data_IF_769556154398
#
_entry.id   IF_769556154398
#
_cell.length_a   1.000
_cell.length_b   1.000
_cell.length_c   1.000
_cell.angle_alpha   90.00
_cell.angle_beta   90.00
_cell.angle_gamma   90.00
#
_symmetry.space_group_name_H-M   'P 1'
#
loop_
_entity.id
_entity.type
_entity.pdbx_description
1 polymer ?
#
# COMPACT_ATOMS: atom_id res chain seq x y z
N UNK A 1 22.68 34.83 -41.89
CA UNK A 1 22.59 33.41 -42.26
C UNK A 1 22.11 32.79 -40.85
N UNK A 2 21.15 31.97 -40.64
CA UNK A 2 20.72 31.19 -39.47
C UNK A 2 21.65 30.29 -39.11
N UNK A 3 21.39 30.43 -37.86
CA UNK A 3 21.48 28.65 -37.21
C UNK A 3 20.37 28.38 -36.74
N UNK A 4 19.45 27.76 -36.08
CA UNK A 4 18.70 27.40 -35.30
C UNK A 4 19.05 26.21 -34.07
N UNK A 5 18.75 27.42 -33.33
CA UNK A 5 18.60 26.21 -31.26
C UNK A 5 17.94 25.35 -31.91
N UNK A 6 18.94 24.26 -31.31
CA UNK A 6 18.64 22.69 -30.93
C UNK A 6 18.29 22.44 -29.63
N UNK A 7 17.15 22.45 -29.71
CA UNK A 7 16.46 22.01 -28.39
C UNK A 7 16.19 20.64 -28.18
N UNK A 8 17.44 19.91 -26.96
CA UNK A 8 17.44 18.77 -26.78
C UNK A 8 15.92 18.34 -26.09
N UNK A 9 15.77 17.12 -25.58
CA UNK A 9 14.13 16.65 -25.41
C UNK A 9 15.26 16.25 -24.15
N UNK A 10 14.68 17.12 -22.34
CA UNK A 10 15.14 16.27 -21.50
C UNK A 10 14.85 14.84 -21.27
N UNK A 11 15.85 14.28 -20.76
CA UNK A 11 15.73 12.72 -20.54
C UNK A 11 14.22 12.51 -19.07
N UNK A 12 13.44 11.69 -19.29
CA UNK A 12 12.07 11.38 -18.82
C UNK A 12 12.83 10.18 -17.21
N UNK A 13 12.82 10.30 -16.55
CA UNK A 13 13.70 9.53 -15.20
C UNK A 13 12.63 8.42 -15.51
N UNK A 14 12.63 7.43 -15.71
CA UNK A 14 12.36 6.49 -15.79
C UNK A 14 12.76 5.64 -14.55
N UNK A 15 11.68 5.90 -13.52
CA UNK A 15 11.79 5.09 -11.96
C UNK A 15 11.42 3.86 -12.21
N UNK A 16 12.68 3.10 -13.17
CA UNK A 16 12.50 1.58 -13.36
C UNK A 16 13.72 0.54 -12.80
N UNK A 17 13.51 0.55 -11.32
CA UNK A 17 14.25 -0.66 -10.85
C UNK A 17 13.43 -1.05 -9.67
N UNK A 18 12.86 -2.05 -10.13
CA UNK A 18 12.12 -2.88 -9.40
C UNK A 18 12.82 -4.46 -9.88
N UNK A 19 13.86 -4.45 -8.86
CA UNK A 19 14.25 -5.93 -8.67
C UNK A 19 13.37 -7.29 -8.50
N UNK A 20 13.34 -8.06 -9.12
CA UNK A 20 12.65 -9.68 -8.55
C UNK A 20 11.31 -9.67 -8.09
N UNK A 21 10.66 -10.59 -8.86
CA UNK A 21 9.53 -11.69 -8.65
C UNK A 21 8.51 -11.51 -8.47
N UNK A 22 7.47 -12.03 -9.27
CA UNK A 22 6.23 -12.73 -9.55
C UNK A 22 5.28 -11.08 -9.62
N UNK A 23 4.25 -11.07 -9.96
CA UNK A 23 3.04 -10.40 -10.19
C UNK A 23 2.50 -10.28 -8.49
N UNK A 24 3.09 -9.58 -7.76
CA UNK A 24 2.55 -8.99 -6.23
C UNK A 24 1.87 -7.56 -6.78
N UNK A 25 0.35 -7.81 -6.78
CA UNK A 25 -0.30 -6.07 -7.19
C UNK A 25 0.69 -5.03 -5.76
N UNK A 26 1.14 -4.11 -6.79
CA UNK A 26 1.66 -3.22 -6.05
C UNK A 26 0.98 -2.85 -4.95
N UNK A 27 1.60 -2.29 -3.72
CA UNK A 27 0.69 -2.07 -2.75
C UNK A 27 0.07 -0.76 -2.79
N UNK A 28 1.44 -0.15 -3.04
CA UNK A 28 0.53 1.31 -3.02
C UNK A 28 0.33 1.50 -4.95
N UNK A 29 -0.74 2.76 -5.38
CA UNK A 29 -0.88 3.12 -6.39
C UNK A 29 0.21 4.70 -6.53
N UNK A 30 0.50 5.25 -7.79
CA UNK A 30 1.03 6.41 -7.86
C UNK A 30 0.17 7.38 -7.13
N UNK A 31 1.23 7.98 -5.83
CA UNK A 31 0.23 9.96 -5.22
C UNK A 31 -0.25 8.70 -3.89
N UNK A 32 -0.49 7.18 -3.63
CA UNK A 32 -0.56 6.91 -2.52
C UNK A 32 0.23 6.94 -1.04
N UNK A 33 2.05 7.20 -1.83
CA UNK A 33 2.86 7.33 -0.37
C UNK A 33 2.70 9.04 -0.16
N UNK A 34 2.05 9.89 -0.96
CA UNK A 34 2.27 11.32 -0.77
C UNK A 34 0.96 11.28 0.09
N UNK A 35 0.16 10.58 -0.26
CA UNK A 35 -1.39 10.81 0.44
C UNK A 35 -1.46 10.52 2.38
N UNK A 36 -0.60 9.31 2.21
CA UNK A 36 -0.62 9.00 3.69
C UNK A 36 0.69 9.33 4.26
N UNK A 37 1.82 10.24 3.71
CA UNK A 37 2.88 10.99 4.28
C UNK A 37 1.32 12.17 4.83
N UNK A 38 1.01 12.98 4.30
CA UNK A 38 0.11 14.14 4.63
C UNK A 38 -0.86 13.62 5.69
N UNK A 39 -1.55 12.18 5.09
CA UNK A 39 -2.18 11.68 6.97
C UNK A 39 -1.59 11.49 7.76
N UNK A 40 0.19 10.90 7.93
CA UNK A 40 0.58 11.04 8.82
C UNK A 40 1.03 12.49 9.66
N UNK A 41 1.59 13.40 9.01
CA UNK A 41 1.93 14.99 9.35
C UNK A 41 0.36 15.50 9.95
N UNK A 42 -0.71 15.42 9.86
CA UNK A 42 -1.75 15.96 9.84
C UNK A 42 -1.76 15.19 11.18
N UNK A 43 -2.00 14.16 11.53
CA UNK A 43 -1.68 13.77 13.07
C UNK A 43 -1.12 13.95 14.11
N UNK A 44 0.16 14.34 13.71
CA UNK A 44 1.05 15.06 14.63
C UNK A 44 2.57 15.50 13.63
N UNK A 45 3.24 16.86 13.70
CA UNK A 45 4.57 16.72 13.46
C UNK A 45 5.85 15.67 13.55
N UNK A 46 6.50 15.04 12.89
CA UNK A 46 7.15 14.12 12.61
C UNK A 46 8.54 14.02 11.80
N UNK A 47 9.95 13.32 12.26
CA UNK A 47 10.51 13.19 11.63
C UNK A 47 9.98 12.48 10.21
N UNK A 48 11.20 12.03 8.96
CA UNK A 48 11.07 11.37 8.02
C UNK A 48 11.48 10.32 8.38
N UNK A 49 11.90 9.37 9.01
CA UNK A 49 12.17 8.01 9.52
C UNK A 49 10.64 7.66 10.88
N UNK A 50 10.04 8.52 11.28
CA UNK A 50 8.68 8.38 11.94
C UNK A 50 8.04 8.04 10.78
N UNK A 51 7.79 8.87 9.59
CA UNK A 51 6.74 8.64 8.58
C UNK A 51 7.00 6.84 7.91
N UNK A 52 8.26 6.83 7.41
CA UNK A 52 8.60 5.04 7.27
C UNK A 52 7.98 3.90 8.28
N UNK A 53 8.16 4.15 9.39
CA UNK A 53 7.47 3.46 10.63
C UNK A 53 6.12 3.53 10.48
N UNK A 54 5.69 4.63 10.56
CA UNK A 54 4.09 4.76 10.50
C UNK A 54 3.63 4.02 9.59
N UNK A 55 4.13 4.36 8.42
CA UNK A 55 3.97 3.35 6.90
C UNK A 55 3.62 1.70 6.97
N UNK A 56 4.91 1.97 7.54
CA UNK A 56 5.37 0.20 7.87
C UNK A 56 3.84 -0.61 8.66
N UNK A 57 3.67 0.35 10.09
CA UNK A 57 2.58 -0.26 11.11
C UNK A 57 0.75 0.26 10.43
N UNK A 58 1.04 0.98 9.12
CA UNK A 58 -0.51 1.17 8.54
C UNK A 58 -0.63 -0.04 7.69
N UNK A 59 0.57 -0.88 6.96
CA UNK A 59 0.64 -2.36 6.54
C UNK A 59 0.26 -3.40 7.13
N UNK A 60 0.42 -3.48 8.50
CA UNK A 60 0.46 -4.42 9.19
C UNK A 60 1.95 -5.21 9.31
N UNK A 61 3.11 -4.10 9.44
CA UNK A 61 4.59 -4.77 9.32
C UNK A 61 5.40 -5.81 8.50
N UNK A 62 4.67 -5.71 7.35
CA UNK A 62 5.45 -6.76 6.60
C UNK A 62 5.88 -5.54 5.03
N UNK A 63 5.57 -4.77 5.39
CA UNK A 63 6.72 -3.60 4.11
C UNK A 63 6.89 -2.47 5.07
N UNK A 64 8.01 -2.26 5.08
CA UNK A 64 8.16 -0.89 5.24
C UNK A 64 8.55 0.16 3.81
N UNK A 65 8.55 1.61 3.55
CA UNK A 65 9.04 1.98 2.49
C UNK A 65 10.48 2.41 2.60
N UNK A 66 11.61 2.15 1.34
CA UNK A 66 12.50 2.71 1.54
C UNK A 66 13.16 4.08 1.74
N UNK A 67 14.17 4.99 2.66
CA UNK A 67 14.41 6.37 2.78
C UNK A 67 14.27 6.96 1.46
N UNK A 68 15.00 6.46 0.32
CA UNK A 68 14.77 6.41 -0.89
C UNK A 68 13.56 6.83 -1.37
N UNK A 69 12.79 6.37 -0.71
CA UNK A 69 11.05 6.49 -1.28
C UNK A 69 10.56 7.77 -0.33
N UNK A 70 10.89 7.87 1.01
CA UNK A 70 10.37 8.92 1.56
C UNK A 70 10.73 9.93 1.27
N UNK A 71 12.23 10.13 1.59
CA UNK A 71 12.64 11.43 1.58
C UNK A 71 11.97 12.19 0.46
N UNK A 72 12.61 11.70 -0.88
CA UNK A 72 11.87 12.81 -2.08
C UNK A 72 10.43 12.63 -1.72
N UNK A 73 9.72 11.87 -1.47
CA UNK A 73 8.74 12.39 -1.20
C UNK A 73 8.14 13.03 -0.24
N UNK A 74 8.54 13.36 1.01
CA UNK A 74 8.66 14.54 1.74
C UNK A 74 8.75 15.78 1.15
N UNK A 75 10.45 15.72 0.42
CA UNK A 75 10.95 17.10 -0.52
C UNK A 75 9.65 17.69 -1.27
N UNK A 76 8.96 16.99 -1.88
CA UNK A 76 8.04 16.97 -2.81
C UNK A 76 6.53 17.51 -2.24
N UNK A 77 6.17 17.06 -1.29
CA UNK A 77 5.22 18.06 -0.20
C UNK A 77 5.70 19.21 0.35
N UNK A 78 7.04 19.30 0.54
CA UNK A 78 7.71 20.68 0.65
C UNK A 78 7.56 21.14 -0.54
N UNK A 79 7.79 21.24 -1.41
CA UNK A 79 7.79 21.88 -2.55
C UNK A 79 6.77 22.63 -3.01
N UNK A 80 5.64 21.87 -2.83
CA UNK A 80 4.25 22.21 -2.91
C UNK A 80 3.31 22.81 -1.64
N UNK A 81 4.14 23.29 -0.80
CA UNK A 81 4.23 23.72 0.44
C UNK A 81 2.62 23.77 0.95
N UNK A 82 2.71 22.35 0.81
CA UNK A 82 1.79 21.17 2.11
C UNK A 82 1.82 20.85 2.86
N UNK A 83 3.55 20.45 3.09
CA UNK A 83 4.32 19.99 4.08
C UNK A 83 5.21 21.46 4.55
N UNK A 84 5.48 21.81 5.66
CA UNK A 84 6.31 22.91 6.27
C UNK A 84 7.57 21.92 7.00
N UNK A 85 8.91 22.50 7.10
CA UNK A 85 9.91 21.22 7.51
C UNK A 85 10.78 22.81 8.68
N UNK A 86 10.77 22.05 9.53
CA UNK A 86 11.86 22.93 10.79
C UNK A 86 12.79 22.07 11.04
N UNK A 87 14.14 22.76 10.79
CA UNK A 87 15.30 22.09 11.36
C UNK A 87 15.64 22.18 12.60
N UNK A 88 15.80 21.08 13.23
CA UNK A 88 15.85 21.01 14.63
C UNK A 88 17.26 21.49 14.79
N UNK A 89 18.06 21.05 16.30
CA UNK A 89 19.29 21.34 16.71
C UNK A 89 20.62 20.61 16.52
N UNK A 90 19.99 19.26 16.32
CA UNK A 90 20.71 18.22 16.06
C UNK A 90 20.72 18.08 14.41
N UNK A 91 20.36 18.73 13.50
CA UNK A 91 20.33 18.86 12.13
C UNK A 91 19.38 17.83 11.81
N UNK A 92 18.62 17.54 12.04
CA UNK A 92 17.18 16.69 11.79
C UNK A 92 15.89 17.46 11.00
N UNK A 93 15.39 17.12 10.06
CA UNK A 93 13.87 17.83 9.65
C UNK A 93 13.17 17.09 9.96
N UNK A 94 12.28 18.07 11.16
CA UNK A 94 10.97 17.97 11.27
C UNK A 94 10.07 18.53 10.77
N UNK A 95 8.88 17.40 10.12
CA UNK A 95 7.97 17.47 9.02
C UNK A 95 6.95 17.97 9.77
N UNK A 96 6.13 19.47 9.36
CA UNK A 96 4.51 19.33 9.48
C UNK A 96 3.66 19.73 8.34
N UNK A 97 2.38 19.46 8.55
CA UNK A 97 1.46 19.85 7.64
C UNK A 97 1.41 21.44 7.81
N UNK A 98 1.24 21.80 6.46
CA UNK A 98 0.66 23.14 6.36
C UNK A 98 -0.99 23.43 6.48
N UNK A 99 -1.53 24.48 6.02
CA UNK A 99 -3.23 24.70 5.86
C UNK A 99 -3.18 24.21 4.46
N UNK A 100 -2.34 24.09 3.61
CA UNK A 100 -2.47 23.75 2.07
C UNK A 100 -2.52 22.28 2.23
N UNK A 101 -1.65 21.91 3.00
CA UNK A 101 -1.85 20.45 3.31
C UNK A 101 -3.19 19.96 3.67
N UNK A 102 -3.41 20.82 4.62
CA UNK A 102 -4.97 20.48 5.09
C UNK A 102 -6.25 20.35 4.42
N UNK A 103 -6.26 21.20 3.58
CA UNK A 103 -6.85 21.20 2.41
C UNK A 103 -7.02 20.66 1.58
N UNK A 104 -5.50 20.24 1.19
CA UNK A 104 -5.67 19.10 0.14
C UNK A 104 -5.93 17.75 0.47
N UNK A 105 -5.67 17.34 2.30
CA UNK A 105 -5.82 16.32 2.52
C UNK A 105 -7.52 15.69 2.39
N UNK A 106 -8.19 17.04 3.01
CA UNK A 106 -9.75 17.07 3.00
C UNK A 106 -10.74 16.42 1.57
N UNK A 107 -9.78 17.12 0.78
CA UNK A 107 -10.17 17.15 -0.89
C UNK A 107 -9.94 16.03 -1.09
N UNK A 108 -9.21 15.14 -0.95
CA UNK A 108 -8.59 14.07 -1.00
C UNK A 108 -8.96 12.78 -0.06
N UNK A 109 -10.02 13.38 0.71
CA UNK A 109 -10.96 12.27 1.81
C UNK A 109 -11.47 10.70 1.24
N UNK A 110 -11.71 10.90 0.39
CA UNK A 110 -12.44 10.14 -0.07
C UNK A 110 -11.22 8.69 -0.56
N UNK A 111 -10.49 9.32 -1.45
CA UNK A 111 -8.86 8.27 -2.16
C UNK A 111 -8.19 7.74 -0.70
N UNK A 112 -8.00 8.91 0.14
CA UNK A 112 -7.57 7.97 1.83
C UNK A 112 -8.25 7.65 2.67
N UNK A 113 -9.67 7.41 1.90
CA UNK A 113 -10.19 6.52 2.91
C UNK A 113 -10.18 5.17 2.25
N UNK A 114 -10.39 5.15 0.76
CA UNK A 114 -10.57 4.05 0.61
C UNK A 114 -8.96 3.57 -0.10
N UNK A 115 -7.99 4.41 0.52
CA UNK A 115 -6.69 3.80 0.30
C UNK A 115 -6.30 2.87 2.00
N UNK A 116 -6.73 3.73 2.88
CA UNK A 116 -6.84 2.87 3.92
C UNK A 116 -7.41 1.83 4.52
N UNK A 117 -8.47 1.42 3.97
CA UNK A 117 -9.41 0.44 3.39
C UNK A 117 -8.86 -0.87 3.21
N UNK A 118 -7.90 -0.24 2.03
CA UNK A 118 -7.45 -1.83 1.16
C UNK A 118 -6.20 -2.10 1.77
N UNK A 119 -5.64 -0.87 2.64
CA UNK A 119 -4.50 -1.89 3.58
C UNK A 119 -4.49 -2.14 4.91
N UNK A 120 -6.00 -2.36 5.01
CA UNK A 120 -6.71 -3.21 6.35
C UNK A 120 -6.49 -4.23 5.56
N UNK A 121 -7.51 -4.80 4.81
CA UNK A 121 -7.91 -5.69 4.10
C UNK A 121 -6.75 -6.50 4.02
N UNK A 122 -5.49 -6.64 3.45
CA UNK A 122 -4.60 -6.47 2.93
C UNK A 122 -3.57 -6.35 4.37
N UNK A 123 -3.64 -5.98 5.43
CA UNK A 123 -3.04 -6.50 6.92
C UNK A 123 -3.84 -7.64 7.66
N UNK A 124 -5.21 -7.65 7.62
CA UNK A 124 -5.79 -8.41 7.50
C UNK A 124 -5.26 -9.95 6.94
N UNK A 125 -5.25 -10.00 5.52
CA UNK A 125 -4.64 -11.68 4.87
C UNK A 125 -3.36 -11.47 5.62
N UNK A 126 -2.83 -10.84 5.43
CA UNK A 126 -1.14 -10.95 5.87
C UNK A 126 -0.88 -11.63 7.27
N UNK A 127 -1.92 -11.06 8.67
CA UNK A 127 -1.98 -11.76 9.54
C UNK A 127 -2.64 -13.20 9.92
N UNK A 128 -3.15 -13.47 8.73
CA UNK A 128 -4.24 -15.04 8.44
C UNK A 128 -2.93 -15.09 7.72
N UNK A 129 -1.92 -15.15 7.34
CA UNK A 129 -1.13 -15.90 6.34
C UNK A 129 -0.06 -16.25 7.21
N UNK A 130 0.12 -15.51 8.59
CA UNK A 130 0.66 -15.85 9.41
C UNK A 130 0.62 -16.70 10.43
N UNK A 131 -0.48 -17.31 10.35
CA UNK A 131 -1.33 -18.44 11.01
C UNK A 131 -0.73 -19.99 9.99
N UNK A 132 0.05 -20.49 10.64
CA UNK A 132 0.69 -22.08 10.02
C UNK A 132 -0.55 -22.88 9.67
N UNK A 133 -1.65 -23.48 10.40
CA UNK A 133 -2.57 -23.93 10.00
C UNK A 133 -3.33 -23.43 9.25
N UNK A 134 -3.79 -21.83 8.86
CA UNK A 134 -4.63 -21.37 8.24
C UNK A 134 -3.56 -21.20 6.65
N UNK A 135 -2.46 -20.51 6.59
CA UNK A 135 -1.62 -21.32 5.35
C UNK A 135 -1.50 -22.26 5.00
N UNK A 136 -1.61 -23.52 5.38
CA UNK A 136 -1.06 -24.79 5.44
C UNK A 136 -3.29 -25.48 4.75
N UNK A 137 -4.36 -24.85 5.18
CA UNK A 137 -5.16 -24.72 5.01
C UNK A 137 -6.06 -24.07 3.43
N UNK A 138 -5.27 -22.95 3.28
CA UNK A 138 -5.50 -22.36 1.97
C UNK A 138 -4.45 -23.00 1.30
N UNK A 139 -3.21 -23.34 0.92
CA UNK A 139 -2.57 -23.99 0.10
C UNK A 139 -3.22 -25.41 -0.48
N UNK A 140 -3.83 -26.28 0.09
CA UNK A 140 -4.31 -26.85 -0.06
C UNK A 140 -5.38 -26.80 -0.99
N UNK A 141 -6.40 -25.28 -0.07
CA UNK A 141 -7.29 -25.35 -0.80
C UNK A 141 -7.09 -25.12 -2.40
N UNK A 142 -6.10 -23.94 -2.58
CA UNK A 142 -5.79 -23.86 -4.01
C UNK A 142 -4.46 -25.20 -4.86
N UNK A 143 -4.49 -26.17 -4.02
CA UNK A 143 -3.78 -27.50 -4.75
C UNK A 143 -5.02 -28.63 -5.42
N UNK A 144 -5.78 -28.10 -4.61
CA UNK A 144 -7.15 -28.83 -5.06
C UNK A 144 -7.97 -28.28 -6.26
N UNK A 145 -8.41 -26.92 -6.20
CA UNK A 145 -8.47 -26.00 -7.49
C UNK A 145 -7.93 -26.25 -8.26
N UNK A 146 -6.48 -26.19 -8.13
CA UNK A 146 -5.57 -26.50 -9.40
C UNK A 146 -5.48 -28.21 -10.01
N UNK A 147 -5.55 -28.73 -9.14
CA UNK A 147 -5.95 -30.30 -9.75
C UNK A 147 -7.48 -30.52 -10.41
N UNK A 148 -8.48 -29.88 -9.82
CA UNK A 148 -9.44 -29.69 -10.92
C UNK A 148 -9.89 -29.28 -12.09
N UNK A 149 -8.98 -28.07 -12.21
CA UNK A 149 -8.77 -27.52 -13.58
C UNK A 149 -7.48 -27.77 -14.40
N UNK A 150 -6.76 -28.99 -13.90
CA UNK A 150 -5.60 -29.88 -14.68
C UNK A 150 -6.24 -30.39 -15.59
N UNK A 151 -7.22 -30.68 -15.74
CA UNK A 151 -8.28 -31.69 -16.48
C UNK A 151 -8.99 -31.25 -18.04
N UNK A 152 -8.57 -29.37 -18.28
CA UNK A 152 -9.57 -28.42 -18.44
C UNK A 152 -10.33 -27.66 -17.50
N UNK A 153 -11.00 -26.99 -18.39
CA UNK A 153 -12.20 -25.97 -17.19
C UNK A 153 -13.24 -27.32 -16.56
N UNK A 154 -13.94 -27.01 -15.41
CA UNK A 154 -14.84 -27.79 -14.96
C UNK A 154 -16.05 -27.24 -15.81
N UNK A 155 -17.44 -28.20 -16.06
CA UNK A 155 -18.45 -27.90 -16.14
C UNK A 155 -19.02 -26.57 -15.30
N UNK A 156 -20.17 -26.40 -15.85
CA UNK A 156 -20.66 -24.66 -15.06
C UNK A 156 -21.28 -25.01 -13.80
N UNK A 157 -21.67 -26.33 -13.58
CA UNK A 157 -22.48 -26.84 -12.46
C UNK A 157 -21.47 -27.29 -11.66
N UNK A 158 -20.24 -28.12 -11.71
CA UNK A 158 -18.78 -28.11 -11.16
C UNK A 158 -18.45 -26.76 -10.63
N UNK A 159 -18.51 -25.88 -11.45
CA UNK A 159 -18.04 -24.37 -10.77
C UNK A 159 -18.76 -24.07 -9.62
N UNK A 160 -19.92 -23.78 -10.04
CA UNK A 160 -21.07 -23.58 -9.38
C UNK A 160 -20.89 -23.96 -7.59
N UNK A 161 -20.80 -25.43 -8.23
CA UNK A 161 -20.57 -26.20 -6.59
C UNK A 161 -19.08 -26.01 -5.68
N UNK A 162 -18.59 -25.55 -6.61
CA UNK A 162 -17.33 -24.83 -5.94
C UNK A 162 -17.27 -23.78 -5.21
N UNK A 163 -17.66 -22.71 -5.97
CA UNK A 163 -17.75 -21.49 -5.20
C UNK A 163 -18.78 -21.73 -3.95
N UNK A 164 -20.15 -22.63 -4.09
CA UNK A 164 -20.90 -22.16 -2.75
C UNK A 164 -20.38 -23.35 -1.57
N UNK A 165 -19.53 -24.32 -1.74
CA UNK A 165 -18.49 -24.27 -0.65
C UNK A 165 -17.37 -23.35 -0.27
N UNK A 166 -16.89 -22.78 -1.15
CA UNK A 166 -15.96 -21.82 -0.45
C UNK A 166 -16.92 -20.39 0.05
N UNK A 167 -17.80 -20.18 -0.49
CA UNK A 167 -18.80 -19.78 0.35
C UNK A 167 -19.41 -19.47 1.74
N UNK A 168 -19.36 -21.13 1.88
CA UNK A 168 -20.24 -21.32 3.12
C UNK A 168 -19.16 -21.09 3.85
N UNK A 169 -17.68 -21.79 3.59
CA UNK A 169 -16.40 -21.71 4.11
C UNK A 169 -16.32 -20.27 4.77
N UNK A 170 -16.30 -19.30 4.06
CA UNK A 170 -16.27 -17.47 4.58
C UNK A 170 -17.66 -17.30 5.19
N UNK A 171 -18.67 -17.62 5.53
CA UNK A 171 -19.93 -17.21 6.18
C UNK A 171 -19.44 -17.98 7.72
N UNK A 172 -18.91 -19.54 7.83
CA UNK A 172 -19.15 -20.21 8.79
C UNK A 172 -17.93 -19.62 9.63
N UNK A 173 -16.79 -18.87 8.81
CA UNK A 173 -15.56 -18.34 9.19
C UNK A 173 -15.48 -17.23 9.76
N UNK A 174 -17.21 -15.93 9.34
CA UNK A 174 -17.37 -14.99 9.89
C UNK A 174 -18.25 -15.08 10.91
N UNK A 175 -18.57 -16.21 11.24
CA UNK A 175 -19.26 -16.31 12.36
C UNK A 175 -18.76 -16.88 13.88
N UNK A 176 -17.31 -17.12 13.43
CA UNK A 176 -16.51 -17.43 14.55
C UNK A 176 -16.31 -15.91 16.10
N UNK A 177 -16.69 -16.64 17.35
CA UNK A 177 -16.72 -15.74 17.99
C UNK A 177 -15.17 -14.50 18.27
N UNK A 178 -15.36 -13.47 17.98
CA UNK A 178 -14.02 -12.84 18.70
C UNK A 178 -14.05 -13.38 20.09
N UNK A 179 -13.00 -14.19 20.37
CA UNK A 179 -12.47 -14.91 21.93
C UNK A 179 -11.75 -13.69 22.55
N UNK A 180 -12.22 -12.47 23.49
CA UNK A 180 -10.86 -11.52 23.52
C UNK A 180 -9.65 -12.65 24.19
N UNK A 181 -8.27 -12.38 23.90
CA UNK A 181 -7.10 -12.66 24.69
C UNK A 181 -7.15 -12.24 25.59
#
# INVERSE_FOLDING_TARGET
>A
MNSPCDTAPEPAHDDAQAHGGGRRARLFRPGDLKLLALHILAARPCHGYEVIRSIGELVGGGYAPSPGTIYPTLAFLEDRGVAAVEAQADGRKLYRITAAGERRLAEKRPDLDALLARLRDGRSEARARQVPDIMRAMENLKTALRLCFAAGRPDDASVRRIADIIDRAAVEVSRLPDEPR
#
